data_IF_480971932058
#
_entry.id   IF_480971932058
#
_cell.length_a   1.000
_cell.length_b   1.000
_cell.length_c   1.000
_cell.angle_alpha   90.00
_cell.angle_beta   90.00
_cell.angle_gamma   90.00
#
_symmetry.space_group_name_H-M   'P 1'
#
loop_
_entity.id
_entity.type
_entity.pdbx_description
1 polymer ?
#
# COMPACT_ATOMS: atom_id res chain seq x y z
N UNK A 1 -1.64 -40.98 -29.41
CA UNK A 1 -2.00 -39.72 -29.58
C UNK A 1 -3.05 -39.31 -28.60
N UNK A 2 -4.07 -40.01 -28.47
CA UNK A 2 -5.20 -39.17 -27.22
C UNK A 2 -4.17 -39.04 -25.86
N UNK A 3 -3.88 -39.75 -25.95
CA UNK A 3 -3.19 -39.56 -24.08
C UNK A 3 -1.66 -38.44 -24.09
N UNK A 4 -1.10 -38.24 -25.07
CA UNK A 4 -0.29 -37.63 -25.08
C UNK A 4 -0.72 -36.23 -25.18
N UNK A 5 -2.12 -35.80 -26.01
CA UNK A 5 -2.96 -34.60 -26.15
C UNK A 5 -3.71 -34.42 -24.35
N UNK A 6 -4.37 -35.44 -23.57
CA UNK A 6 -4.30 -35.28 -22.92
C UNK A 6 -3.71 -34.74 -21.65
N UNK A 7 -2.29 -35.58 -21.86
CA UNK A 7 -1.54 -35.01 -20.41
C UNK A 7 -0.76 -33.46 -21.24
N UNK A 8 -0.75 -32.86 -22.13
CA UNK A 8 -0.77 -31.46 -22.77
C UNK A 8 -1.72 -30.64 -22.07
N UNK A 9 -2.89 -30.83 -22.07
CA UNK A 9 -4.38 -30.57 -21.47
C UNK A 9 -3.87 -30.31 -20.39
N UNK A 10 -3.96 -31.36 -19.52
CA UNK A 10 -3.37 -31.21 -18.04
C UNK A 10 -2.35 -30.49 -18.04
N UNK A 11 -1.20 -30.72 -18.31
CA UNK A 11 0.08 -29.53 -18.36
C UNK A 11 -0.34 -28.50 -17.64
N UNK A 12 -0.92 -27.93 -19.24
CA UNK A 12 -1.66 -26.54 -19.46
C UNK A 12 -2.17 -25.95 -18.45
N UNK A 13 -3.71 -26.49 -18.12
CA UNK A 13 -4.30 -26.36 -16.68
C UNK A 13 -3.14 -26.15 -15.74
N UNK A 14 -2.64 -27.15 -15.19
CA UNK A 14 -1.65 -26.96 -14.25
C UNK A 14 -1.23 -25.94 -14.15
N UNK A 15 -0.60 -25.60 -14.99
CA UNK A 15 0.22 -23.91 -15.19
C UNK A 15 -0.78 -22.90 -15.30
N UNK A 16 -1.52 -23.15 -15.39
CA UNK A 16 -2.69 -21.82 -15.84
C UNK A 16 -2.72 -21.52 -14.28
N UNK A 17 -3.36 -23.09 -13.48
CA UNK A 17 -3.10 -22.85 -12.14
C UNK A 17 -2.68 -22.41 -11.14
N UNK A 18 -1.01 -22.68 -11.64
CA UNK A 18 -0.35 -21.85 -10.69
C UNK A 18 -0.05 -20.43 -10.90
N UNK A 19 -0.49 -19.66 -12.03
CA UNK A 19 -0.32 -18.46 -11.86
C UNK A 19 -1.20 -17.78 -11.07
N UNK A 20 -2.26 -18.58 -10.35
CA UNK A 20 -2.93 -17.94 -9.26
C UNK A 20 -2.28 -18.46 -7.96
N UNK A 21 -1.39 -18.97 -7.55
CA UNK A 21 -1.06 -18.94 -6.39
C UNK A 21 -0.58 -17.79 -5.81
N UNK A 22 -0.75 -16.22 -6.35
CA UNK A 22 -0.26 -14.68 -5.99
C UNK A 22 -0.27 -15.15 -4.51
N UNK A 23 1.19 -14.52 -3.99
CA UNK A 23 0.69 -14.26 -1.99
C UNK A 23 -0.45 -13.16 -2.01
N UNK A 24 -1.06 -14.02 -1.74
CA UNK A 24 -2.31 -12.81 -0.88
C UNK A 24 -1.64 -12.13 -0.16
N UNK A 25 -0.91 -11.12 0.55
CA UNK A 25 -0.68 -10.91 2.08
C UNK A 25 -1.91 -10.39 2.65
N UNK A 26 -2.03 -11.05 3.92
CA UNK A 26 -3.25 -10.76 4.41
C UNK A 26 -3.15 -9.65 4.78
N UNK A 27 -4.48 -8.77 4.88
CA UNK A 27 -4.50 -7.51 4.98
C UNK A 27 -3.83 -7.17 6.42
N UNK A 28 -3.02 -6.45 6.62
CA UNK A 28 -2.37 -5.88 7.68
C UNK A 28 -3.37 -5.39 8.75
N UNK A 29 -3.57 -5.91 10.07
CA UNK A 29 -3.90 -5.45 11.24
C UNK A 29 -3.41 -4.34 11.72
N UNK A 30 -3.94 -3.18 12.48
CA UNK A 30 -3.16 -2.56 13.55
C UNK A 30 -3.56 -2.99 14.48
N UNK A 31 -2.37 -3.10 15.33
CA UNK A 31 -2.12 -3.35 16.60
C UNK A 31 -3.58 -2.83 17.80
N UNK A 32 -3.87 -3.19 18.52
CA UNK A 32 -4.59 -2.71 19.86
C UNK A 32 -4.40 -1.25 20.44
N UNK A 33 -2.79 -1.77 20.88
CA UNK A 33 -2.43 -0.43 21.50
C UNK A 33 -2.08 0.42 20.73
N UNK A 34 -1.95 0.44 19.59
CA UNK A 34 -1.49 1.36 18.69
C UNK A 34 -2.69 2.18 18.07
N UNK A 35 -3.75 1.57 17.93
CA UNK A 35 -4.99 1.95 17.99
C UNK A 35 -5.51 3.23 18.73
N UNK A 36 -5.40 2.58 20.07
CA UNK A 36 -5.60 3.97 20.80
C UNK A 36 -4.48 4.67 21.73
N UNK A 37 -3.30 4.48 20.91
CA UNK A 37 -2.41 5.30 21.61
C UNK A 37 -2.41 7.02 21.26
N UNK A 38 -2.34 7.83 21.97
CA UNK A 38 -2.62 8.92 22.06
C UNK A 38 -1.46 9.95 21.64
N UNK A 39 -1.71 10.75 20.66
CA UNK A 39 -0.29 11.65 20.25
C UNK A 39 0.05 12.25 20.99
N UNK A 40 1.61 12.17 21.33
CA UNK A 40 2.02 13.16 22.41
C UNK A 40 1.87 14.68 22.56
N UNK A 41 1.81 14.73 21.04
CA UNK A 41 1.52 16.46 21.21
C UNK A 41 0.57 17.26 20.39
N UNK A 42 0.65 18.51 20.61
CA UNK A 42 -0.70 19.07 20.50
C UNK A 42 -0.67 19.43 18.59
N UNK A 43 -1.54 18.58 18.21
CA UNK A 43 -1.47 19.14 16.60
C UNK A 43 -1.81 21.01 16.48
N UNK A 44 -2.34 21.24 17.37
CA UNK A 44 -2.98 22.89 16.41
C UNK A 44 -1.77 23.94 17.23
N UNK A 45 -0.02 23.18 18.02
CA UNK A 45 0.89 23.91 18.08
C UNK A 45 1.83 23.91 16.88
N UNK A 46 2.03 22.43 16.87
CA UNK A 46 2.55 21.75 15.89
C UNK A 46 2.70 21.57 14.43
N UNK A 47 1.08 21.99 13.64
CA UNK A 47 0.87 22.23 12.53
C UNK A 47 1.58 22.25 11.08
N UNK A 48 2.49 23.96 11.85
CA UNK A 48 3.18 24.20 10.95
C UNK A 48 4.44 23.93 10.98
N UNK A 49 5.02 22.79 11.81
CA UNK A 49 6.27 22.60 11.60
C UNK A 49 6.30 20.63 10.86
N UNK A 50 4.99 20.40 11.55
CA UNK A 50 4.44 19.67 10.36
C UNK A 50 4.42 19.23 8.60
N UNK A 51 3.59 20.82 8.15
CA UNK A 51 3.85 21.33 7.35
C UNK A 51 5.00 21.41 6.36
N UNK A 52 6.13 22.21 7.60
CA UNK A 52 7.61 22.20 7.06
C UNK A 52 8.19 21.24 6.75
N UNK A 53 8.02 20.11 7.74
CA UNK A 53 8.63 18.71 7.19
C UNK A 53 8.17 18.05 6.57
N UNK A 54 6.66 18.14 5.98
CA UNK A 54 6.16 17.25 5.02
C UNK A 54 6.90 17.74 3.56
N UNK A 55 6.71 18.93 3.74
CA UNK A 55 7.47 19.97 2.35
C UNK A 55 9.16 19.60 2.12
N UNK A 56 9.43 19.17 3.02
CA UNK A 56 11.69 18.85 3.11
C UNK A 56 11.30 17.30 2.81
N UNK A 57 10.74 16.13 3.31
CA UNK A 57 11.06 15.02 3.49
C UNK A 57 9.82 14.20 2.62
N UNK A 58 8.02 14.54 2.82
CA UNK A 58 7.95 13.29 2.25
C UNK A 58 7.34 13.81 1.05
N UNK A 59 7.19 15.29 0.56
CA UNK A 59 6.07 15.86 -0.58
C UNK A 59 6.86 15.15 -1.87
N UNK A 60 7.95 15.28 -1.93
CA UNK A 60 9.07 14.61 -3.52
C UNK A 60 8.15 13.16 -4.05
N UNK A 61 7.70 12.30 -3.48
CA UNK A 61 7.09 10.95 -3.22
C UNK A 61 5.74 10.59 -2.90
N UNK A 62 4.77 11.63 -2.11
CA UNK A 62 3.50 11.44 -1.75
C UNK A 62 2.95 12.57 -2.28
N UNK A 63 3.40 13.41 -3.00
CA UNK A 63 2.79 14.57 -3.67
C UNK A 63 2.43 15.95 -2.62
N UNK A 64 2.21 17.17 -3.20
CA UNK A 64 1.38 18.09 -2.56
C UNK A 64 0.32 18.21 -1.39
N UNK A 65 -0.10 17.27 -1.65
CA UNK A 65 -1.88 17.42 -0.90
C UNK A 65 -1.58 15.60 0.11
N UNK A 66 -0.68 14.61 -0.59
CA UNK A 66 -0.67 13.61 0.01
C UNK A 66 -0.99 12.13 -0.85
N UNK A 67 -1.34 12.51 -1.83
CA UNK A 67 -2.30 12.00 -3.09
C UNK A 67 -1.35 10.52 -3.72
N UNK A 68 0.25 10.19 -2.79
CA UNK A 68 0.55 9.58 -3.68
C UNK A 68 1.43 9.85 -5.01
N UNK A 69 1.30 11.22 -5.26
CA UNK A 69 1.48 11.77 -6.51
C UNK A 69 2.95 12.42 -6.94
N UNK A 70 3.51 12.24 -6.30
CA UNK A 70 4.70 12.98 -6.19
C UNK A 70 5.98 12.54 -7.47
N UNK A 71 6.73 13.29 -7.62
CA UNK A 71 7.09 13.50 -8.58
C UNK A 71 8.19 12.29 -9.16
N UNK A 72 8.48 11.51 -7.59
CA UNK A 72 9.13 10.41 -7.78
C UNK A 72 8.49 9.07 -7.37
N UNK A 73 7.25 9.05 -7.31
CA UNK A 73 5.89 8.37 -6.74
C UNK A 73 6.33 7.39 -7.95
N UNK A 74 6.39 7.94 -8.99
CA UNK A 74 6.49 6.15 -10.18
C UNK A 74 7.90 5.34 -9.75
N UNK A 75 9.01 5.60 -9.00
CA UNK A 75 10.13 4.93 -9.07
C UNK A 75 9.91 4.80 -7.78
N UNK A 76 8.85 4.14 -7.00
CA UNK A 76 8.71 3.50 -5.53
C UNK A 76 7.86 2.41 -5.68
N UNK A 77 8.37 0.96 -5.17
CA UNK A 77 8.03 -0.05 -5.29
C UNK A 77 6.55 0.01 -4.29
N UNK A 78 5.49 -0.37 -4.43
CA UNK A 78 4.52 -0.58 -3.71
C UNK A 78 3.39 0.52 -3.78
N UNK A 79 2.21 0.05 -2.98
CA UNK A 79 1.20 1.88 -2.63
C UNK A 79 1.79 2.63 -1.50
N UNK A 80 1.97 3.99 -2.42
CA UNK A 80 2.25 5.37 -1.74
C UNK A 80 1.08 5.46 -0.66
N UNK A 81 -0.48 5.29 -1.02
CA UNK A 81 -1.57 5.45 -0.80
C UNK A 81 -2.13 7.13 -0.89
N UNK A 82 -3.54 7.48 -1.22
CA UNK A 82 -4.09 8.59 -0.37
C UNK A 82 -4.25 8.62 0.64
N UNK A 83 -3.36 9.70 1.24
CA UNK A 83 -4.05 10.45 2.99
C UNK A 83 -4.95 11.24 2.68
N UNK A 84 -5.51 11.67 1.89
CA UNK A 84 -6.95 12.40 1.68
C UNK A 84 -8.35 11.72 1.90
N UNK A 85 -7.86 9.98 1.35
CA UNK A 85 -8.83 9.39 1.08
C UNK A 85 -9.47 8.89 2.66
N UNK A 86 -11.02 8.52 2.30
CA UNK A 86 -11.44 8.09 3.86
C UNK A 86 -10.48 6.69 4.19
N UNK A 87 -10.32 5.46 3.43
CA UNK A 87 -10.27 4.56 3.91
C UNK A 87 -8.49 4.56 4.32
N UNK A 88 -7.95 5.48 4.04
CA UNK A 88 -6.36 6.00 4.70
C UNK A 88 -6.41 5.94 5.99
N UNK A 89 -7.78 7.36 5.98
CA UNK A 89 -8.00 8.13 7.62
C UNK A 89 -9.02 7.36 8.79
N UNK A 90 -9.51 6.06 7.84
CA UNK A 90 -10.21 4.85 9.03
C UNK A 90 -9.28 3.90 9.18
N UNK A 91 -7.89 3.57 9.20
CA UNK A 91 -7.07 3.10 9.50
C UNK A 91 -7.00 2.81 11.20
N UNK A 92 -7.45 2.18 12.02
CA UNK A 92 -7.55 2.45 13.53
C UNK A 92 -6.54 1.15 13.79
#
# INVERSE_FOLDING_TARGET
MKTIKQLLILGVISLSLYSFTDYIQEKWVVPEKYVNMKNPTNPDVDLDIGKSLYNQHCKSCHGKEGYGDGPKAAEMTGDLGDFSSQEFQAQT
#
